data_IF_128817745493
#
_entry.id   IF_128817745493
#
_cell.length_a   1.000
_cell.length_b   1.000
_cell.length_c   1.000
_cell.angle_alpha   90.00
_cell.angle_beta   90.00
_cell.angle_gamma   90.00
#
_symmetry.space_group_name_H-M   'P 1'
#
loop_
_entity.id
_entity.type
_entity.pdbx_description
1 polymer ?
#
# COMPACT_ATOMS: atom_id res chain seq x y z
N UNK A 1 -4.90 15.95 -25.38
CA UNK A 1 -6.65 15.78 -25.84
C UNK A 1 -7.67 15.26 -25.46
N UNK A 2 -8.22 16.48 -24.47
CA UNK A 2 -10.07 16.42 -23.71
C UNK A 2 -10.16 17.14 -24.02
N UNK A 3 -10.60 18.31 -24.64
CA UNK A 3 -10.65 19.91 -24.57
C UNK A 3 -12.51 19.58 -24.35
N UNK A 4 -13.30 18.42 -24.71
CA UNK A 4 -14.90 18.29 -25.30
C UNK A 4 -15.66 17.85 -24.03
N UNK A 5 -14.82 17.39 -22.74
CA UNK A 5 -15.62 16.80 -21.94
C UNK A 5 -15.91 17.76 -20.73
N UNK A 6 -14.30 18.48 -20.71
CA UNK A 6 -14.16 19.31 -19.81
C UNK A 6 -15.24 20.61 -20.01
N UNK A 7 -15.77 21.11 -21.08
CA UNK A 7 -16.46 22.48 -21.31
C UNK A 7 -17.81 21.84 -20.88
N UNK A 8 -18.30 21.05 -21.34
CA UNK A 8 -19.90 20.70 -20.79
C UNK A 8 -20.60 20.61 -19.33
N UNK A 9 -19.53 20.44 -18.34
CA UNK A 9 -19.22 20.82 -16.58
C UNK A 9 -19.41 22.12 -16.31
N UNK A 10 -18.06 22.05 -16.78
CA UNK A 10 -17.74 24.01 -16.34
C UNK A 10 -18.73 24.91 -16.40
N UNK A 11 -20.02 24.72 -17.43
CA UNK A 11 -21.07 25.78 -17.43
C UNK A 11 -22.07 26.13 -16.63
N UNK A 12 -21.91 24.93 -15.66
CA UNK A 12 -22.93 25.27 -14.16
C UNK A 12 -22.13 25.99 -13.33
N UNK A 13 -22.87 27.22 -12.93
CA UNK A 13 -22.32 28.34 -12.46
C UNK A 13 -21.36 27.76 -10.80
N UNK A 14 -22.35 27.07 -10.27
CA UNK A 14 -21.68 26.18 -8.87
C UNK A 14 -19.82 25.58 -9.48
N UNK A 15 -20.14 24.67 -9.95
CA UNK A 15 -18.87 24.15 -10.31
C UNK A 15 -17.94 25.46 -10.64
N UNK A 16 -18.20 26.50 -11.37
CA UNK A 16 -17.11 27.52 -11.72
C UNK A 16 -16.60 27.90 -10.45
N UNK A 17 -17.51 28.03 -9.55
CA UNK A 17 -17.18 29.10 -8.53
C UNK A 17 -16.17 27.97 -7.29
N UNK A 18 -16.18 26.68 -7.55
CA UNK A 18 -15.62 25.47 -7.08
C UNK A 18 -14.40 25.55 -7.20
N UNK A 19 -14.47 25.47 -8.53
CA UNK A 19 -13.31 24.75 -9.15
C UNK A 19 -12.20 26.20 -9.17
N UNK A 20 -12.71 27.82 -9.28
CA UNK A 20 -11.98 28.63 -8.94
C UNK A 20 -11.72 29.11 -7.39
N UNK A 21 -12.16 28.81 -6.20
CA UNK A 21 -11.83 28.45 -5.28
C UNK A 21 -10.78 27.22 -4.82
N UNK A 22 -11.20 26.10 -5.87
CA UNK A 22 -10.09 24.68 -5.47
C UNK A 22 -8.80 25.34 -6.29
N UNK A 23 -8.30 26.35 -7.48
CA UNK A 23 -7.56 26.74 -8.20
C UNK A 23 -7.25 28.07 -7.08
N UNK A 24 -7.58 28.37 -6.39
CA UNK A 24 -7.01 29.20 -5.40
C UNK A 24 -6.23 28.72 -4.35
N UNK A 25 -6.61 27.44 -3.71
CA UNK A 25 -5.78 27.10 -2.71
C UNK A 25 -4.47 26.40 -3.38
N UNK A 26 -2.98 26.96 -3.72
CA UNK A 26 -2.15 26.92 -4.22
C UNK A 26 -1.88 25.96 -3.00
N UNK A 27 -1.01 25.07 -2.93
CA UNK A 27 -0.11 23.94 -1.62
C UNK A 27 0.91 24.47 -1.86
N UNK A 28 2.03 24.72 -1.03
CA UNK A 28 3.10 25.42 -0.82
C UNK A 28 4.31 24.20 -0.92
N UNK A 29 3.63 23.00 -0.31
CA UNK A 29 4.74 21.91 -0.92
C UNK A 29 4.38 21.09 -2.12
N UNK A 30 3.45 21.40 -2.76
CA UNK A 30 3.18 20.92 -4.31
C UNK A 30 3.91 22.11 -5.07
N UNK A 31 4.52 23.08 -5.06
CA UNK A 31 5.46 23.42 -6.23
C UNK A 31 4.32 24.51 -6.86
N UNK A 32 3.25 24.63 -6.75
CA UNK A 32 2.42 25.30 -7.55
C UNK A 32 1.66 24.91 -8.12
N UNK A 33 0.98 23.65 -7.93
CA UNK A 33 0.02 22.91 -7.93
C UNK A 33 -0.98 23.22 -7.29
N UNK A 34 -2.45 23.70 -7.81
CA UNK A 34 -3.34 23.78 -6.95
C UNK A 34 -3.77 22.42 -6.58
N UNK A 35 -4.99 22.75 -5.47
CA UNK A 35 -5.73 21.46 -5.24
C UNK A 35 -6.70 20.90 -6.10
N UNK A 36 -7.33 21.79 -7.27
CA UNK A 36 -7.91 21.51 -8.55
C UNK A 36 -7.08 20.53 -9.35
N UNK A 37 -5.94 21.07 -9.48
CA UNK A 37 -4.97 19.96 -10.50
C UNK A 37 -4.74 18.90 -10.13
N UNK A 38 -4.82 19.22 -8.53
CA UNK A 38 -4.72 17.60 -8.10
C UNK A 38 -6.26 16.84 -7.58
N UNK A 39 -6.91 17.26 -7.97
CA UNK A 39 -8.49 16.64 -8.21
C UNK A 39 -8.31 16.22 -9.38
N UNK A 40 -8.01 17.28 -10.48
CA UNK A 40 -8.42 16.71 -12.28
C UNK A 40 -7.37 14.86 -12.37
N UNK A 41 -6.59 15.26 -11.87
CA UNK A 41 -5.61 14.66 -12.13
C UNK A 41 -6.11 13.37 -11.38
N UNK A 42 -6.35 13.73 -10.30
CA UNK A 42 -7.47 11.92 -9.78
C UNK A 42 -8.37 11.80 -10.31
N UNK A 43 -9.62 12.59 -10.55
CA UNK A 43 -10.77 12.28 -11.83
C UNK A 43 -10.47 11.89 -12.65
N UNK A 44 -9.92 12.64 -13.56
CA UNK A 44 -9.02 11.96 -15.27
C UNK A 44 -8.79 10.62 -15.46
N UNK A 45 -7.81 10.06 -14.40
CA UNK A 45 -7.37 9.53 -13.91
C UNK A 45 -7.75 7.93 -13.51
N UNK A 46 -9.03 7.99 -12.91
CA UNK A 46 -9.91 7.48 -12.55
C UNK A 46 -10.88 7.05 -13.66
N UNK A 47 -11.52 8.10 -14.32
CA UNK A 47 -12.32 8.41 -15.29
C UNK A 47 -11.87 7.40 -16.87
N UNK A 48 -10.75 7.95 -17.11
CA UNK A 48 -10.05 7.41 -18.10
C UNK A 48 -9.85 5.65 -18.35
N UNK A 49 -9.90 5.61 -16.99
CA UNK A 49 -9.93 3.62 -16.70
C UNK A 49 -8.38 3.14 -17.20
N UNK A 50 -7.52 3.90 -17.94
CA UNK A 50 -6.18 3.55 -17.50
C UNK A 50 -5.84 3.03 -16.13
N UNK A 51 -6.06 3.44 -15.27
CA UNK A 51 -5.45 3.60 -13.77
C UNK A 51 -6.19 2.28 -13.40
N UNK A 52 -7.63 2.14 -13.84
CA UNK A 52 -8.59 0.96 -12.57
C UNK A 52 -7.73 -0.50 -13.20
N UNK A 53 -7.87 -0.77 -14.47
CA UNK A 53 -6.99 -1.66 -15.15
C UNK A 53 -5.61 -1.85 -14.73
N UNK A 54 -4.50 -0.85 -14.74
CA UNK A 54 -3.42 -1.16 -14.35
C UNK A 54 -3.75 -1.69 -12.68
N UNK A 55 -4.13 -1.18 -11.70
CA UNK A 55 -4.69 -1.16 -10.34
C UNK A 55 -4.99 -3.18 -10.48
N UNK A 56 -6.02 -3.41 -10.98
CA UNK A 56 -6.78 -4.87 -11.19
C UNK A 56 -5.50 -5.60 -11.53
N UNK A 57 -4.56 -5.41 -13.01
CA UNK A 57 -3.59 -6.42 -12.84
C UNK A 57 -2.31 -7.11 -11.55
N UNK A 58 -2.00 -5.24 -11.01
CA UNK A 58 -1.57 -5.51 -9.77
C UNK A 58 -2.40 -6.13 -9.17
N UNK A 59 -3.38 -5.88 -8.58
CA UNK A 59 -3.78 -6.32 -7.37
C UNK A 59 -4.27 -7.57 -7.13
N UNK A 60 -3.97 -8.67 -8.80
CA UNK A 60 -4.54 -9.80 -8.93
C UNK A 60 -3.21 -10.71 -8.77
N UNK A 61 -1.90 -9.59 -9.45
CA UNK A 61 -0.60 -10.40 -8.96
C UNK A 61 -0.10 -10.53 -7.45
N UNK A 62 -0.75 -9.54 -7.02
CA UNK A 62 -0.12 -9.09 -5.48
C UNK A 62 -1.55 -10.27 -4.59
N UNK A 63 -3.07 -10.59 -4.96
CA UNK A 63 -3.60 -11.59 -4.75
C UNK A 63 -3.28 -13.14 -4.79
N UNK A 64 -2.52 -13.34 -5.54
CA UNK A 64 -2.02 -14.80 -5.83
C UNK A 64 -0.64 -14.51 -4.63
N UNK A 65 0.23 -14.30 -4.96
CA UNK A 65 1.34 -14.22 -3.77
C UNK A 65 0.99 -14.27 -2.11
N UNK A 66 -0.03 -13.48 -2.31
CA UNK A 66 -0.89 -13.43 -0.57
C UNK A 66 -0.76 -15.26 0.10
N UNK A 67 -1.41 -15.85 -0.70
CA UNK A 67 -1.53 -17.63 0.02
C UNK A 67 -0.57 -18.17 0.12
N UNK A 68 1.24 -17.81 -0.71
CA UNK A 68 2.50 -18.63 -0.54
C UNK A 68 2.90 -17.66 0.82
N UNK A 69 2.43 -16.38 0.68
CA UNK A 69 3.20 -15.59 1.46
C UNK A 69 3.13 -15.92 3.17
N UNK A 70 1.24 -15.76 3.14
CA UNK A 70 0.69 -16.25 4.66
C UNK A 70 1.27 -17.79 4.61
N UNK A 71 1.72 -18.95 3.67
CA UNK A 71 2.00 -19.88 4.26
C UNK A 71 3.59 -19.84 4.78
N UNK A 72 4.24 -19.04 4.70
CA UNK A 72 5.66 -18.99 4.77
C UNK A 72 5.27 -18.37 6.28
N UNK A 73 4.60 -17.16 6.62
CA UNK A 73 4.77 -16.73 7.83
C UNK A 73 4.16 -17.48 8.72
N UNK A 74 3.14 -17.85 8.73
CA UNK A 74 2.39 -19.25 9.68
C UNK A 74 3.64 -20.15 9.86
N UNK A 75 4.46 -20.74 9.05
CA UNK A 75 5.55 -21.90 9.36
C UNK A 75 6.35 -20.77 10.21
N UNK A 76 7.06 -19.56 9.85
CA UNK A 76 7.51 -18.71 10.78
C UNK A 76 7.53 -18.35 12.40
N UNK A 77 6.26 -18.82 12.48
CA UNK A 77 5.14 -18.82 13.87
C UNK A 77 6.29 -19.50 15.00
N UNK A 78 6.38 -20.86 14.87
CA UNK A 78 7.05 -21.83 15.71
C UNK A 78 8.52 -21.27 16.19
N UNK A 79 8.81 -20.69 15.35
CA UNK A 79 10.47 -20.16 15.27
C UNK A 79 11.06 -18.78 16.08
N UNK A 80 9.60 -18.48 16.08
CA UNK A 80 9.73 -16.87 17.57
C UNK A 80 9.65 -17.32 18.46
N UNK A 81 10.96 -16.81 19.00
CA UNK A 81 11.43 -17.40 20.79
C UNK A 81 11.11 -16.93 21.83
N UNK A 82 9.37 -16.38 21.67
CA UNK A 82 8.79 -16.08 22.58
C UNK A 82 7.76 -16.83 23.44
N UNK A 83 7.80 -17.11 24.55
CA UNK A 83 6.98 -17.82 25.04
C UNK A 83 5.34 -17.06 25.16
N UNK A 84 4.76 -18.11 24.59
CA UNK A 84 3.23 -17.85 24.86
C UNK A 84 2.86 -17.37 23.73
N UNK A 85 3.65 -17.13 22.72
CA UNK A 85 3.44 -16.30 21.24
C UNK A 85 2.46 -17.10 20.46
N UNK A 86 2.44 -18.44 20.53
CA UNK A 86 1.53 -19.10 19.49
C UNK A 86 0.22 -19.20 20.24
N UNK A 87 0.21 -19.26 21.39
CA UNK A 87 -1.35 -18.89 22.01
C UNK A 87 -1.77 -17.86 21.93
N UNK A 88 -1.34 -16.88 21.86
CA UNK A 88 -1.50 -15.52 21.66
C UNK A 88 -2.03 -15.46 20.77
N UNK A 89 -1.47 -15.76 19.03
CA UNK A 89 -1.60 -15.68 18.08
C UNK A 89 -2.93 -16.38 17.57
N UNK A 90 -3.15 -17.30 17.83
CA UNK A 90 -4.21 -18.57 17.93
C UNK A 90 -5.82 -17.41 18.88
N UNK A 91 -5.15 -16.93 19.88
CA UNK A 91 -6.05 -16.07 20.52
C UNK A 91 -6.44 -14.74 19.83
N UNK A 92 -5.70 -14.31 19.24
CA UNK A 92 -5.45 -13.36 18.33
C UNK A 92 -6.41 -13.92 16.74
N UNK A 93 -6.21 -14.59 16.26
CA UNK A 93 -7.17 -15.45 15.07
C UNK A 93 -8.70 -15.85 15.31
N UNK A 94 -8.68 -16.53 16.77
CA UNK A 94 -10.37 -16.34 17.22
C UNK A 94 -10.77 -15.25 17.39
N UNK A 95 -10.46 -13.83 17.66
CA UNK A 95 -10.72 -12.98 17.82
C UNK A 95 -11.69 -12.24 16.74
N UNK A 96 -10.25 -12.16 15.64
CA UNK A 96 -10.47 -11.43 14.33
C UNK A 96 -11.16 -12.38 13.54
N UNK A 97 -11.48 -14.06 13.52
CA UNK A 97 -12.23 -14.56 12.47
C UNK A 97 -13.42 -15.23 12.83
N UNK A 98 -14.73 -14.78 12.03
CA UNK A 98 -16.01 -15.66 12.50
C UNK A 98 -15.81 -16.69 12.91
N UNK A 99 -16.67 -17.54 14.02
CA UNK A 99 -16.55 -18.87 14.61
C UNK A 99 -16.57 -19.93 13.83
N UNK A 100 -16.89 -19.70 12.44
CA UNK A 100 -17.25 -20.73 11.73
C UNK A 100 -15.83 -21.23 10.60
N UNK A 101 -15.50 -19.62 10.55
CA UNK A 101 -14.30 -19.56 9.34
C UNK A 101 -12.86 -20.32 10.61
N UNK A 102 -12.67 -19.96 12.08
CA UNK A 102 -12.17 -20.19 12.47
C UNK A 102 -12.00 -21.46 13.02
N UNK A 103 -13.06 -22.65 13.12
CA UNK A 103 -13.11 -24.39 13.05
C UNK A 103 -12.62 -24.50 12.01
N UNK A 104 -12.58 -24.24 10.46
CA UNK A 104 -12.02 -24.54 8.98
C UNK A 104 -10.36 -23.97 9.03
N UNK A 105 -9.69 -22.78 9.84
CA UNK A 105 -8.25 -22.60 9.54
C UNK A 105 -7.84 -22.95 10.95
N UNK A 106 -8.04 -23.43 11.93
CA UNK A 106 -7.64 -23.51 13.38
C UNK A 106 -6.87 -25.14 12.62
N UNK A 107 -7.68 -26.08 12.34
CA UNK A 107 -6.99 -27.27 12.01
C UNK A 107 -5.89 -26.91 11.30
N UNK A 108 -5.38 -26.24 10.55
CA UNK A 108 -4.47 -25.98 9.62
C UNK A 108 -3.86 -25.01 10.02
N UNK A 109 -3.98 -24.13 10.93
CA UNK A 109 -3.20 -23.33 11.53
C UNK A 109 -2.32 -24.27 12.66
N UNK A 110 -2.85 -25.04 13.49
CA UNK A 110 -2.10 -26.01 14.92
C UNK A 110 -1.46 -26.80 13.99
N UNK A 111 -1.91 -27.54 12.67
CA UNK A 111 -1.07 -28.69 12.19
C UNK A 111 0.47 -27.82 11.88
N UNK A 112 0.27 -26.50 11.26
CA UNK A 112 1.56 -26.13 10.63
C UNK A 112 2.43 -25.73 11.90
N UNK A 113 1.58 -24.93 13.19
CA UNK A 113 1.98 -24.79 14.35
C UNK A 113 3.11 -26.10 15.14
N UNK A 114 2.04 -27.31 15.07
CA UNK A 114 2.97 -28.22 15.76
C UNK A 114 3.70 -29.01 14.95
N UNK A 115 3.35 -29.24 13.46
CA UNK A 115 4.43 -29.59 12.60
C UNK A 115 5.19 -29.09 11.97
N UNK A 116 6.51 -28.96 12.54
CA UNK A 116 7.27 -27.96 11.53
C UNK A 116 8.03 -28.69 10.48
N UNK A 117 7.54 -28.21 9.61
CA UNK A 117 7.90 -28.91 7.76
C UNK A 117 8.50 -27.89 7.23
N UNK A 118 10.30 -28.05 7.65
CA UNK A 118 10.93 -27.32 7.32
C UNK A 118 11.42 -27.42 5.75
N UNK A 119 11.00 -28.41 5.20
CA UNK A 119 10.72 -28.33 3.52
C UNK A 119 9.79 -27.58 3.03
N UNK A 120 8.65 -27.45 3.76
CA UNK A 120 7.49 -26.18 3.26
C UNK A 120 8.19 -24.84 3.49
N UNK A 121 8.89 -24.94 4.20
CA UNK A 121 9.37 -23.34 4.77
C UNK A 121 10.21 -22.62 3.71
N UNK A 122 11.31 -23.89 3.32
CA UNK A 122 12.17 -23.39 2.22
C UNK A 122 11.42 -23.41 0.87
N UNK A 123 10.45 -24.45 0.67
CA UNK A 123 9.86 -24.14 -0.55
C UNK A 123 9.07 -23.07 -0.85
N UNK A 124 8.26 -23.13 0.54
CA UNK A 124 6.90 -22.07 0.49
C UNK A 124 7.69 -20.69 0.31
N UNK A 125 9.08 -20.04 1.22
CA UNK A 125 9.55 -18.77 0.99
C UNK A 125 10.10 -18.59 -0.68
N UNK A 126 10.46 -19.13 -1.33
CA UNK A 126 11.10 -19.33 -2.94
C UNK A 126 9.72 -19.05 -3.32
N UNK A 127 8.74 -19.86 -3.30
CA UNK A 127 7.70 -19.64 -4.28
C UNK A 127 6.97 -18.18 -3.87
N UNK A 128 6.87 -17.81 -2.56
CA UNK A 128 6.32 -16.42 -1.75
C UNK A 128 7.06 -15.54 -3.11
N UNK A 129 8.42 -15.34 -2.25
CA UNK A 129 9.18 -14.38 -3.31
C UNK A 129 9.33 -14.05 -4.83
N UNK A 130 8.87 -15.70 -5.43
CA UNK A 130 8.73 -15.43 -6.88
C UNK A 130 7.48 -15.02 -7.05
N UNK A 131 6.08 -15.09 -6.08
CA UNK A 131 4.89 -14.39 -6.88
C UNK A 131 4.99 -13.12 -6.28
N UNK A 132 5.72 -12.52 -4.92
CA UNK A 132 5.63 -11.29 -4.85
C UNK A 132 6.51 -10.72 -6.01
N UNK A 133 7.43 -10.92 -5.94
CA UNK A 133 8.15 -10.36 -7.42
C UNK A 133 7.74 -10.18 -8.97
N UNK A 134 6.20 -11.15 -8.89
CA UNK A 134 5.51 -11.03 -10.46
C UNK A 134 4.65 -9.51 -9.93
N UNK A 135 3.97 -9.36 -8.69
CA UNK A 135 3.53 -8.51 -8.17
C UNK A 135 4.33 -6.90 -7.86
N UNK A 136 5.37 -6.80 -7.81
CA UNK A 136 6.13 -5.83 -7.78
C UNK A 136 6.84 -5.50 -9.42
N UNK A 137 7.04 -6.37 -9.72
CA UNK A 137 6.91 -6.19 -12.31
C UNK A 137 5.75 -5.48 -12.25
N UNK A 138 4.54 -5.81 -11.66
CA UNK A 138 3.08 -5.46 -11.82
C UNK A 138 3.47 -3.79 -11.96
N UNK A 139 3.56 -3.42 -10.83
CA UNK A 139 3.85 -2.31 -9.93
C UNK A 139 4.51 -1.22 -10.87
N UNK A 140 5.87 -1.73 -11.16
CA UNK A 140 6.63 -1.15 -11.50
C UNK A 140 6.26 -1.02 -13.56
N UNK A 141 6.06 -1.91 -13.90
CA UNK A 141 5.12 -1.91 -15.09
C UNK A 141 4.07 -0.81 -15.40
N UNK A 142 3.35 -0.77 -14.07
CA UNK A 142 1.91 0.35 -13.76
C UNK A 142 2.39 1.54 -13.69
N UNK A 143 3.73 2.05 -13.48
CA UNK A 143 4.45 3.28 -13.04
C UNK A 143 5.03 3.86 -14.50
N UNK A 144 5.23 2.44 -15.10
CA UNK A 144 6.46 3.21 -16.78
C UNK A 144 5.27 3.48 -17.52
N UNK A 145 3.83 3.04 -17.30
CA UNK A 145 3.06 3.53 -18.14
C UNK A 145 1.75 4.71 -17.56
N UNK A 146 2.49 5.52 -16.71
CA UNK A 146 1.92 6.79 -16.30
C UNK A 146 1.85 8.13 -17.43
N UNK A 147 0.82 8.73 -17.59
CA UNK A 147 0.66 9.53 -18.41
C UNK A 147 1.63 10.54 -18.93
N UNK A 148 2.29 11.31 -17.81
CA UNK A 148 3.26 11.58 -17.59
C UNK A 148 4.71 11.81 -17.82
N UNK A 149 5.08 10.13 -17.77
CA UNK A 149 6.31 9.85 -18.57
C UNK A 149 6.51 9.68 -20.03
N UNK A 150 6.67 11.23 -21.16
CA UNK A 150 6.85 11.04 -22.28
C UNK A 150 8.30 10.48 -22.37
N UNK A 151 8.98 10.46 -21.62
CA UNK A 151 10.60 9.46 -21.92
C UNK A 151 10.35 7.67 -21.24
N UNK A 152 10.80 7.07 -22.32
CA UNK A 152 10.66 5.79 -22.74
C UNK A 152 11.88 5.34 -22.19
N UNK A 153 12.22 5.30 -20.61
CA UNK A 153 12.72 4.57 -20.20
C UNK A 153 12.61 3.69 -19.21
N UNK A 154 12.04 2.26 -20.62
CA UNK A 154 11.80 1.63 -20.02
C UNK A 154 12.97 0.11 -19.65
N UNK A 155 13.32 -0.41 -18.34
CA UNK A 155 14.20 -1.30 -18.79
C UNK A 155 13.72 -2.50 -18.88
N UNK A 156 14.84 -2.98 -19.37
CA UNK A 156 15.17 -4.50 -20.34
C UNK A 156 14.58 -5.30 -19.10
N UNK A 157 13.88 -6.29 -19.84
CA UNK A 157 12.99 -7.35 -18.86
C UNK A 157 13.80 -8.20 -17.32
N UNK A 158 14.26 -8.78 -17.83
CA UNK A 158 15.30 -9.37 -16.88
C UNK A 158 15.90 -8.58 -16.22
N UNK A 159 16.37 -6.79 -16.52
CA UNK A 159 16.79 -5.91 -15.20
C UNK A 159 15.41 -5.86 -14.35
N UNK A 160 14.70 -5.30 -15.13
CA UNK A 160 13.08 -5.22 -14.07
C UNK A 160 12.90 -6.56 -13.37
N UNK A 161 13.13 -7.42 -13.46
CA UNK A 161 12.47 -8.73 -12.48
C UNK A 161 13.68 -8.63 -11.81
N UNK A 162 15.18 -8.77 -11.95
CA UNK A 162 15.74 -8.41 -10.70
C UNK A 162 15.49 -7.10 -9.34
N UNK A 163 15.35 -5.91 -10.46
CA UNK A 163 14.48 -5.39 -9.05
C UNK A 163 13.70 -5.67 -8.40
N UNK A 164 12.62 -6.10 -8.92
CA UNK A 164 11.08 -6.30 -8.46
C UNK A 164 11.74 -7.57 -7.49
N UNK A 165 12.46 -8.52 -8.05
CA UNK A 165 12.99 -9.08 -6.44
C UNK A 165 13.25 -9.51 -5.49
N UNK A 166 14.68 -8.11 -5.45
CA UNK A 166 15.33 -7.00 -5.08
C UNK A 166 14.29 -6.60 -3.79
N UNK A 167 13.40 -5.93 -4.35
CA UNK A 167 12.43 -5.28 -3.68
C UNK A 167 11.23 -6.08 -3.14
N UNK A 168 11.51 -6.93 -3.69
CA UNK A 168 9.87 -8.10 -3.08
C UNK A 168 10.92 -8.79 -1.91
N UNK A 169 12.19 -8.79 -1.32
CA UNK A 169 13.15 -9.26 -0.51
C UNK A 169 13.01 -8.21 0.49
N UNK A 170 13.15 -6.92 0.06
CA UNK A 170 13.48 -6.10 0.97
C UNK A 170 11.90 -5.75 1.76
N UNK A 171 10.98 -5.45 1.04
CA UNK A 171 9.72 -5.16 1.54
C UNK A 171 9.27 -6.34 2.56
N UNK A 172 9.48 -7.56 1.90
CA UNK A 172 9.02 -8.88 2.99
C UNK A 172 10.12 -8.69 4.45
N UNK A 173 11.50 -7.99 4.24
CA UNK A 173 11.93 -8.40 5.55
C UNK A 173 11.35 -6.55 6.06
N UNK A 174 11.21 -5.71 5.82
CA UNK A 174 10.47 -4.37 6.62
C UNK A 174 9.38 -5.32 7.12
N UNK A 175 8.40 -5.54 6.28
CA UNK A 175 7.02 -6.28 7.28
C UNK A 175 7.86 -6.92 8.31
N UNK A 176 8.78 -7.89 8.15
CA UNK A 176 9.07 -8.87 9.51
C UNK A 176 9.49 -7.90 10.66
N UNK A 177 10.51 -6.88 9.83
CA UNK A 177 11.35 -6.13 11.02
C UNK A 177 10.07 -5.59 11.83
N UNK A 178 8.83 -4.97 10.67
CA UNK A 178 7.30 -4.23 11.95
C UNK A 178 6.64 -4.97 12.98
N UNK A 179 6.75 -5.80 12.52
CA UNK A 179 5.81 -6.96 13.34
C UNK A 179 6.77 -7.31 14.49
N UNK A 180 7.93 -7.81 14.44
CA UNK A 180 8.84 -7.63 15.24
C UNK A 180 8.84 -6.60 16.38
N UNK A 181 8.98 -5.34 15.70
CA UNK A 181 9.49 -4.50 17.01
C UNK A 181 7.88 -3.89 17.44
N UNK A 182 6.83 -4.53 16.73
CA UNK A 182 5.49 -3.84 16.99
C UNK A 182 5.81 -5.40 18.49
N UNK A 183 5.92 -6.20 18.27
CA UNK A 183 5.60 -7.78 19.26
C UNK A 183 7.03 -6.72 20.60
N UNK A 184 7.82 -6.39 20.56
CA UNK A 184 9.01 -6.35 21.47
C UNK A 184 8.43 -4.59 22.01
N UNK A 185 8.00 -4.02 21.67
CA UNK A 185 7.05 -2.31 21.71
C UNK A 185 5.94 -2.67 23.16
N UNK A 186 5.58 -3.95 22.78
CA UNK A 186 4.21 -4.43 23.75
C UNK A 186 4.64 -4.88 24.48
N UNK A 187 5.84 -6.02 24.63
CA UNK A 187 6.22 -6.12 25.69
C UNK A 187 7.00 -5.62 26.73
N UNK A 188 7.74 -4.89 25.76
CA UNK A 188 8.92 -3.31 26.61
C UNK A 188 7.46 -2.89 27.60
N UNK A 189 6.34 -2.07 26.83
CA UNK A 189 5.36 -1.24 27.60
C UNK A 189 4.85 -2.71 28.48
N UNK A 190 4.65 -4.05 28.96
CA UNK A 190 3.93 -4.63 29.55
C UNK A 190 4.66 -5.00 31.04
N UNK A 191 6.34 -4.77 30.46
CA UNK A 191 7.20 -5.54 31.39
C UNK A 191 7.54 -4.41 32.22
N UNK A 192 7.12 -2.75 31.45
CA UNK A 192 8.17 -1.64 32.42
C UNK A 192 6.57 -0.49 32.90
N UNK A 193 5.25 -1.75 33.00
CA UNK A 193 3.95 -0.83 33.71
C UNK A 193 3.65 0.51 33.32
N UNK A 194 4.35 1.09 32.51
CA UNK A 194 4.73 2.09 32.11
C UNK A 194 3.06 2.64 31.72
N UNK A 195 2.05 1.77 31.41
CA UNK A 195 0.88 1.39 30.97
C UNK A 195 -0.05 1.99 32.24
N UNK A 196 0.22 1.75 33.44
CA UNK A 196 -0.33 1.62 34.89
C UNK A 196 -0.20 3.00 35.55
N UNK A 197 0.85 3.92 35.27
CA UNK A 197 1.49 4.70 35.42
C UNK A 197 0.78 6.14 34.54
N UNK A 198 0.55 5.87 33.29
CA UNK A 198 -0.07 7.21 32.38
C UNK A 198 -1.40 7.35 32.28
N UNK A 199 -2.11 6.25 33.57
CA UNK A 199 -3.58 6.47 33.31
C UNK A 199 -4.34 5.62 31.94
N UNK A 200 -5.27 4.55 32.22
CA UNK A 200 -6.09 3.86 31.34
C UNK A 200 -6.62 4.41 30.11
N UNK A 201 -6.43 5.91 30.36
CA UNK A 201 -6.79 6.77 29.36
C UNK A 201 -6.48 7.46 28.35
N UNK A 202 -4.66 6.24 28.24
CA UNK A 202 -3.96 6.60 26.76
C UNK A 202 -3.52 5.30 26.41
N UNK A 203 -4.36 4.62 25.60
CA UNK A 203 -3.56 3.46 24.86
C UNK A 203 -2.58 2.94 24.07
N UNK A 204 -1.15 3.57 25.26
CA UNK A 204 -0.16 3.66 24.69
C UNK A 204 0.29 2.18 23.32
N UNK A 205 -0.35 1.13 23.26
CA UNK A 205 0.49 -0.05 22.66
C UNK A 205 -0.04 0.33 21.32
N UNK A 206 -1.69 0.43 21.62
CA UNK A 206 -2.29 0.36 19.97
C UNK A 206 -1.98 2.11 19.56
N UNK A 207 -1.31 2.79 20.07
CA UNK A 207 -0.82 4.35 19.55
C UNK A 207 0.66 3.27 19.16
N UNK A 208 1.44 2.72 19.10
CA UNK A 208 2.56 2.33 19.03
C UNK A 208 2.64 1.69 17.90
N UNK A 209 1.30 0.76 18.18
CA UNK A 209 1.21 -0.15 16.89
C UNK A 209 0.86 0.43 15.78
N UNK A 210 -0.11 1.85 15.67
CA UNK A 210 -0.44 2.73 14.53
C UNK A 210 1.38 3.37 14.05
N UNK A 211 1.77 3.74 14.90
CA UNK A 211 2.50 4.16 14.31
C UNK A 211 3.88 3.28 13.86
N UNK A 212 4.59 2.12 14.16
CA UNK A 212 5.06 1.47 13.43
C UNK A 212 4.38 0.85 11.58
N UNK A 213 2.46 0.56 12.08
CA UNK A 213 1.83 0.32 10.70
C UNK A 213 2.59 1.60 9.97
N UNK A 214 2.18 3.09 10.17
CA UNK A 214 2.39 4.33 9.32
C UNK A 214 3.75 4.42 9.08
N UNK A 215 4.88 3.92 9.63
CA UNK A 215 5.77 4.02 8.70
C UNK A 215 6.28 3.30 8.23
N UNK A 216 5.71 1.62 8.28
CA UNK A 216 6.06 0.56 7.75
C UNK A 216 5.67 1.03 5.80
N UNK A 217 4.50 1.40 6.02
CA UNK A 217 3.41 2.00 5.02
C UNK A 217 4.52 3.13 4.10
N UNK A 218 4.59 3.90 4.96
CA UNK A 218 5.38 5.18 4.13
C UNK A 218 6.82 4.70 3.78
N UNK A 219 7.26 3.91 4.49
CA UNK A 219 8.91 3.28 3.89
C UNK A 219 8.56 2.55 3.04
N UNK A 220 7.50 1.53 2.81
CA UNK A 220 7.84 0.85 1.66
C UNK A 220 6.97 1.46 0.51
N UNK A 221 5.90 2.38 0.66
CA UNK A 221 5.65 3.49 -0.51
C UNK A 221 6.64 3.94 -1.29
N UNK A 222 7.67 5.21 -0.20
CA UNK A 222 9.27 5.57 -0.50
C UNK A 222 9.83 4.48 -1.80
N UNK A 223 10.18 3.80 -0.91
CA UNK A 223 11.06 2.73 -1.85
C UNK A 223 10.39 1.67 -3.07
N UNK A 224 9.16 1.80 -3.14
CA UNK A 224 8.99 1.69 -4.81
C UNK A 224 8.71 2.62 -5.21
N UNK A 225 8.11 3.59 -4.84
CA UNK A 225 8.71 4.82 -5.89
C UNK A 225 10.28 5.26 -5.99
N UNK A 226 11.16 5.75 -5.24
CA UNK A 226 12.07 5.42 -5.91
C UNK A 226 12.86 4.64 -6.51
N UNK A 227 12.59 2.96 -6.44
CA UNK A 227 12.97 2.15 -7.13
C UNK A 227 12.23 1.59 -8.00
N UNK A 228 11.29 2.50 -8.09
CA UNK A 228 9.75 2.33 -9.41
C UNK A 228 10.20 2.63 -10.41
N UNK A 229 11.24 3.87 -10.61
CA UNK A 229 11.56 4.59 -12.33
C UNK A 229 13.17 4.00 -12.15
N UNK A 230 13.80 3.53 -13.47
CA UNK A 230 14.95 3.90 -13.96
C UNK A 230 15.79 5.30 -14.14
N UNK A 231 16.73 5.63 -12.93
CA UNK A 231 17.86 6.64 -13.61
C UNK A 231 17.04 8.19 -12.93
N UNK A 232 16.52 8.38 -11.98
CA UNK A 232 16.34 9.76 -11.16
C UNK A 232 17.37 9.55 -9.71
N UNK A 233 18.67 9.63 -10.10
CA UNK A 233 19.20 9.83 -8.65
C UNK A 233 18.89 11.34 -8.00
N UNK A 234 18.08 12.35 -8.02
CA UNK A 234 18.17 13.13 -7.17
C UNK A 234 17.04 13.23 -6.55
N UNK A 235 16.26 11.91 -6.59
CA UNK A 235 14.88 11.88 -5.76
C UNK A 235 15.48 11.66 -4.65
N UNK A 236 14.45 12.89 -3.73
CA UNK A 236 14.39 12.27 -1.97
C UNK A 236 13.81 10.92 -1.74
N UNK A 237 14.18 10.35 -0.63
CA UNK A 237 13.84 9.10 -0.57
C UNK A 237 12.05 8.96 0.07
N UNK A 238 12.15 10.25 0.97
CA UNK A 238 10.67 10.17 1.45
C UNK A 238 10.21 11.96 0.13
N UNK A 239 9.31 10.89 -0.40
CA UNK A 239 8.38 12.12 -1.72
C UNK A 239 7.29 12.22 -1.12
N UNK A 240 6.51 13.46 -1.78
CA UNK A 240 5.38 14.24 -1.56
C UNK A 240 4.55 13.17 -1.88
N UNK A 241 4.45 12.19 -3.45
CA UNK A 241 3.92 11.01 -3.58
C UNK A 241 3.28 10.03 -2.08
N UNK A 242 5.01 9.71 -1.32
CA UNK A 242 4.77 8.50 -1.17
C UNK A 242 4.28 9.01 0.21
N UNK A 243 4.24 10.39 0.71
CA UNK A 243 3.65 11.11 1.91
C UNK A 243 1.86 10.53 1.90
N UNK A 244 1.94 11.54 0.65
CA UNK A 244 0.26 11.33 -0.20
C UNK A 244 -0.26 9.92 0.09
N UNK A 245 0.35 8.71 -0.46
CA UNK A 245 0.08 7.53 -0.06
C UNK A 245 -0.38 6.98 0.84
N UNK A 246 0.51 7.09 1.60
CA UNK A 246 0.15 6.67 3.07
C UNK A 246 -1.34 7.25 3.40
N UNK A 247 -0.58 8.60 3.70
CA UNK A 247 -2.28 8.91 4.14
C UNK A 247 -3.50 8.53 3.90
N UNK A 248 -3.68 8.66 2.59
CA UNK A 248 -4.86 7.81 1.44
C UNK A 248 -4.87 6.39 1.74
N UNK A 249 -3.99 5.76 1.89
CA UNK A 249 -4.21 4.24 2.60
C UNK A 249 -4.57 4.26 3.76
N UNK A 250 -4.29 4.79 5.11
CA UNK A 250 -4.86 4.91 6.23
C UNK A 250 -6.55 5.26 6.07
N UNK A 251 -6.82 6.46 5.91
CA UNK A 251 -7.87 7.17 5.31
C UNK A 251 -8.82 6.04 4.82
N UNK A 252 -8.03 5.48 3.36
CA UNK A 252 -8.92 4.16 2.74
C UNK A 252 -9.37 2.91 3.66
N UNK A 253 -8.05 3.03 4.45
CA UNK A 253 -8.41 1.44 5.28
C UNK A 253 -9.46 1.36 6.83
N UNK A 254 -9.82 3.16 7.08
CA UNK A 254 -11.03 3.21 7.84
C UNK A 254 -11.78 3.53 7.24
N UNK A 255 -12.19 3.91 6.52
CA UNK A 255 -13.48 3.69 5.74
C UNK A 255 -13.80 2.17 5.22
N UNK A 256 -12.69 1.65 4.45
CA UNK A 256 -12.81 0.12 4.10
C UNK A 256 -13.39 -0.58 5.18
N UNK A 257 -12.80 -0.59 6.54
CA UNK A 257 -13.06 -0.98 8.22
C UNK A 257 -14.52 -0.84 8.51
N UNK A 258 -14.75 0.05 8.26
CA UNK A 258 -16.57 0.39 8.49
C UNK A 258 -16.96 -0.34 7.63
N UNK A 259 -16.71 0.21 6.30
CA UNK A 259 -18.09 -0.73 5.52
C UNK A 259 -17.67 -2.32 5.51
N UNK A 260 -16.64 -2.84 5.73
CA UNK A 260 -17.10 -4.18 6.02
C UNK A 260 -17.60 -4.82 6.74
N UNK A 261 -17.60 -3.88 8.02
CA UNK A 261 -18.67 -4.68 9.19
C UNK A 261 -20.01 -4.36 8.85
N UNK A 262 -20.43 -3.40 8.24
CA UNK A 262 -21.45 -3.21 7.95
C UNK A 262 -21.99 -4.30 6.67
N UNK A 263 -21.12 -4.89 5.82
CA UNK A 263 -21.32 -5.33 4.99
C UNK A 263 -21.27 -7.12 4.91
N UNK A 264 -20.74 -7.11 6.46
CA UNK A 264 -20.70 -8.42 7.27
C UNK A 264 -21.85 -9.59 6.86
N UNK A 265 -23.11 -9.05 6.43
CA UNK A 265 -24.27 -9.76 6.04
C UNK A 265 -24.18 -10.03 4.82
N UNK A 266 -23.18 -9.54 3.88
CA UNK A 266 -23.18 -10.30 2.24
C UNK A 266 -22.22 -11.82 2.58
N UNK A 267 -21.68 -11.42 3.15
CA UNK A 267 -20.80 -13.32 3.74
C UNK A 267 -21.86 -14.14 3.97
N UNK A 268 -23.26 -14.13 4.99
CA UNK A 268 -24.03 -14.95 4.83
C UNK A 268 -24.54 -15.68 3.86
N UNK A 269 -24.29 -14.60 2.38
CA UNK A 269 -24.93 -15.28 1.25
C UNK A 269 -24.04 -16.17 0.67
N UNK A 270 -22.86 -15.32 0.89
CA UNK A 270 -21.92 -16.02 -0.19
C UNK A 270 -20.63 -17.15 0.08
N UNK A 271 -20.62 -16.77 1.85
CA UNK A 271 -19.44 -17.74 2.46
C UNK A 271 -18.78 -16.73 2.35
N UNK A 272 -17.66 -18.00 2.11
CA UNK A 272 -15.88 -17.80 2.46
C UNK A 272 -15.35 -17.08 1.05
N UNK A 273 -16.37 -16.93 -0.05
CA UNK A 273 -15.97 -16.61 -1.91
C UNK A 273 -16.30 -15.21 -1.22
N UNK A 274 -17.15 -14.81 -0.29
CA UNK A 274 -17.53 -13.18 -0.39
C UNK A 274 -16.34 -12.38 0.55
N UNK A 275 -15.64 -13.32 1.66
CA UNK A 275 -14.40 -12.96 2.14
C UNK A 275 -12.91 -12.55 1.15
N UNK A 276 -13.18 -13.07 0.14
CA UNK A 276 -11.66 -13.32 -0.84
C UNK A 276 -12.61 -12.09 -1.66
N UNK A 277 -13.34 -12.03 -1.50
CA UNK A 277 -14.28 -10.65 -2.70
C UNK A 277 -13.64 -9.67 -2.11
N UNK A 278 -13.84 -9.39 -1.48
CA UNK A 278 -13.97 -8.38 -0.39
C UNK A 278 -12.13 -7.67 -0.10
N UNK A 279 -11.30 -8.90 0.31
CA UNK A 279 -9.68 -9.06 0.43
C UNK A 279 -9.50 -8.24 -1.00
N UNK A 280 -9.86 -8.95 -2.35
CA UNK A 280 -9.47 -8.38 -3.70
C UNK A 280 -9.96 -6.98 -3.90
N UNK A 281 -10.70 -6.65 -3.43
CA UNK A 281 -11.20 -5.42 -3.63
C UNK A 281 -10.56 -4.49 -2.68
N UNK A 282 -9.85 -4.49 -1.48
CA UNK A 282 -9.23 -3.89 -0.75
C UNK A 282 -7.82 -3.84 -1.38
N UNK A 283 -7.58 -4.72 -1.55
CA UNK A 283 -5.95 -4.47 -2.55
C UNK A 283 -6.26 -3.80 -4.01
N UNK A 284 -7.74 -3.92 -4.44
CA UNK A 284 -7.93 -3.60 -5.85
C UNK A 284 -7.44 -1.59 -5.37
N UNK A 285 -8.57 -1.47 -4.39
CA UNK A 285 -8.40 0.22 -3.77
C UNK A 285 -6.73 0.61 -3.56
N UNK A 286 -6.02 -0.24 -2.82
CA UNK A 286 -4.87 0.51 -2.12
C UNK A 286 -4.20 0.19 -3.61
N UNK A 287 -3.85 -0.49 -4.88
CA UNK A 287 -3.31 -0.64 -5.70
C UNK A 287 -3.64 0.88 -6.81
N UNK A 288 -4.97 1.25 -6.68
CA UNK A 288 -5.46 2.84 -7.28
C UNK A 288 -4.51 3.72 -6.93
N UNK A 289 -4.52 3.87 -5.21
CA UNK A 289 -3.89 4.93 -4.56
C UNK A 289 -2.42 4.73 -4.72
N UNK A 290 -1.76 3.45 -4.68
CA UNK A 290 -0.62 3.48 -4.95
C UNK A 290 0.22 4.18 -6.35
N UNK A 291 -0.96 3.62 -7.70
CA UNK A 291 -0.28 4.11 -8.71
C UNK A 291 -0.69 5.96 -8.92
N UNK A 292 -2.02 6.51 -8.69
CA UNK A 292 -2.12 7.73 -8.16
C UNK A 292 -1.19 8.51 -7.71
N UNK A 293 -0.75 7.76 -6.36
CA UNK A 293 0.80 8.68 -5.36
C UNK A 293 1.75 8.59 -6.48
N UNK A 294 1.77 7.68 -7.39
CA UNK A 294 3.03 7.80 -8.14
C UNK A 294 3.32 8.76 -9.34
N UNK A 295 1.70 8.49 -9.82
CA UNK A 295 1.53 9.74 -10.90
C UNK A 295 1.72 11.51 -10.13
N UNK A 296 1.14 11.57 -9.07
CA UNK A 296 1.15 12.47 -8.24
C UNK A 296 3.19 13.48 -8.75
N UNK A 297 3.69 12.64 -7.76
CA UNK A 297 5.37 12.33 -7.86
C UNK A 297 5.64 12.69 -9.44
N UNK A 298 5.08 12.26 -10.03
CA UNK A 298 6.17 12.70 -11.41
C UNK A 298 5.55 13.74 -12.18
N UNK A 299 4.37 14.24 -11.81
CA UNK A 299 3.72 15.29 -12.28
C UNK A 299 4.60 16.75 -11.67
N UNK A 300 4.22 16.49 -10.68
CA UNK A 300 5.53 17.68 -9.59
C UNK A 300 7.21 17.69 -10.00
N UNK A 301 7.32 16.82 -10.63
CA UNK A 301 8.92 16.43 -11.14
C UNK A 301 8.91 17.03 -12.68
N UNK A 302 7.59 16.66 -13.15
CA UNK A 302 7.83 17.73 -14.70
C UNK A 302 7.73 18.70 -14.58
N UNK A 303 6.80 19.07 -13.84
CA UNK A 303 6.42 20.92 -13.74
C UNK A 303 7.65 21.60 -13.15
N UNK A 304 8.73 20.37 -11.89
CA UNK A 304 9.93 21.29 -11.78
C UNK A 304 10.99 21.07 -12.62
N UNK A 305 10.85 20.39 -13.33
CA UNK A 305 11.77 20.45 -14.70
C UNK A 305 11.54 21.32 -15.82
N UNK A 306 10.13 21.92 -16.21
CA UNK A 306 10.20 22.53 -16.50
C UNK A 306 10.37 24.17 -16.15
N UNK A 307 10.23 24.41 -15.01
CA UNK A 307 10.57 25.23 -14.15
C UNK A 307 11.74 25.78 -14.17
N UNK A 308 12.90 24.75 -14.63
CA UNK A 308 14.19 25.00 -15.00
C UNK A 308 14.71 25.23 -15.75
N UNK A 309 14.01 24.45 -16.98
CA UNK A 309 14.28 24.94 -18.56
C UNK A 309 13.85 26.63 -18.37
N UNK A 310 12.91 26.74 -18.00
CA UNK A 310 12.45 28.21 -18.22
C UNK A 310 13.67 29.13 -17.78
N UNK A 311 14.05 29.03 -16.35
CA UNK A 311 15.29 30.06 -15.95
C UNK A 311 16.36 29.38 -16.41
N UNK A 312 16.53 28.19 -16.58
CA UNK A 312 18.15 28.36 -17.61
C UNK A 312 17.86 28.89 -18.94
N UNK A 313 16.65 29.30 -19.88
CA UNK A 313 16.66 29.86 -21.01
C UNK A 313 16.56 31.66 -20.90
N UNK A 314 16.22 32.15 -19.82
CA UNK A 314 16.00 33.38 -19.02
C UNK A 314 17.62 34.00 -18.99
N UNK A 315 18.75 33.60 -18.86
CA UNK A 315 20.16 33.14 -18.24
C UNK A 315 21.00 33.24 -19.50
N UNK A 316 21.44 35.09 -19.74
CA UNK A 316 21.69 35.19 -21.33
C UNK A 316 23.17 34.23 -21.51
#
# INVERSE_FOLDING_TARGET
MSTTTENKFIKLPIIKQLVYLLQKIKLPWLHGLSLFDLLDLYFVGIFEGAISYRAAAIAWSFFMALFPFMLFILNLIPYIPIEGFQQDFLGFVKQSVPPTTYDAIFKIINDILHNSHSGLLSTGFLIAIFLMANGITAILGGFETSHHMHVTLKRKFFRQYFVALFLSMVLSFVLIVTVAAIIIFEVFIQKTKIQDVLSDSIPLIEMGRYVFVILMILFSTSLLFKFGIKHDKNRPFISIGSVFTTILIIISSYFFGIWVVKFSKYNELYGSIGTLLVVMFYIWINCMILILGFDLNTSIQHIRREKQKELDNKIP
#
